data_IF_698850954343
#
_entry.id   IF_698850954343
#
_cell.length_a   1.000
_cell.length_b   1.000
_cell.length_c   1.000
_cell.angle_alpha   90.00
_cell.angle_beta   90.00
_cell.angle_gamma   90.00
#
_symmetry.space_group_name_H-M   'P 1'
#
loop_
_entity.id
_entity.type
_entity.pdbx_description
1 polymer ?
#
# COMPACT_ATOMS: atom_id res chain seq x y z
N UNK A 1 17.43 15.43 -10.28
CA UNK A 1 16.18 16.43 -10.24
C UNK A 1 15.23 15.71 -9.85
N UNK A 2 15.07 16.43 -8.23
CA UNK A 2 13.48 15.58 -7.79
C UNK A 2 12.27 16.60 -8.16
N UNK A 3 11.59 15.49 -8.66
CA UNK A 3 10.15 16.48 -9.10
C UNK A 3 9.32 16.58 -8.08
N UNK A 4 8.54 17.34 -8.05
CA UNK A 4 7.80 18.12 -7.09
C UNK A 4 5.96 18.27 -7.58
N UNK A 5 5.15 17.81 -6.94
CA UNK A 5 3.76 18.02 -7.45
C UNK A 5 3.14 17.75 -6.19
N UNK A 6 1.59 18.80 -6.39
CA UNK A 6 0.47 19.39 -5.57
C UNK A 6 -0.65 18.89 -5.56
N UNK A 7 -1.12 17.47 -6.24
CA UNK A 7 -2.35 17.50 -6.52
C UNK A 7 -2.86 16.45 -5.30
N UNK A 8 -3.82 16.83 -4.82
CA UNK A 8 -4.91 15.84 -3.89
C UNK A 8 -5.60 14.93 -4.58
N UNK A 9 -5.16 13.80 -5.05
CA UNK A 9 -5.80 12.60 -5.63
C UNK A 9 -5.65 10.93 -4.65
N UNK A 10 -6.33 10.51 -4.76
CA UNK A 10 -6.04 9.04 -3.79
C UNK A 10 -6.94 8.27 -3.49
N UNK A 11 -7.19 7.01 -2.44
CA UNK A 11 -7.57 6.71 -2.00
C UNK A 11 -6.96 7.05 -0.67
N UNK A 12 -7.94 7.78 0.19
CA UNK A 12 -7.39 8.85 1.69
C UNK A 12 -6.39 7.77 2.61
N UNK A 13 -6.35 6.78 2.47
CA UNK A 13 -6.22 5.47 3.23
C UNK A 13 -4.64 4.93 2.95
N UNK A 14 -4.45 5.21 1.83
CA UNK A 14 -3.05 4.95 0.98
C UNK A 14 -2.19 6.14 1.46
N UNK A 15 -2.82 8.07 1.52
CA UNK A 15 -1.95 8.62 1.23
C UNK A 15 -1.23 8.92 2.34
N UNK A 16 0.30 9.23 2.04
CA UNK A 16 1.23 9.77 3.28
C UNK A 16 0.97 10.77 3.87
N UNK A 17 1.33 11.18 5.39
CA UNK A 17 1.40 12.24 6.12
C UNK A 17 1.71 13.68 5.93
N UNK A 18 2.82 13.63 4.52
CA UNK A 18 3.32 14.80 4.27
C UNK A 18 1.85 15.28 3.07
N UNK A 19 1.26 14.58 2.46
CA UNK A 19 -0.01 14.67 1.74
C UNK A 19 -1.03 15.57 1.94
N UNK A 20 -1.05 15.13 3.02
CA UNK A 20 -2.35 15.66 3.99
C UNK A 20 -2.24 17.03 4.48
N UNK A 21 -0.85 16.93 5.25
CA UNK A 21 -0.60 18.47 5.42
C UNK A 21 -0.50 19.57 4.36
N UNK A 22 -0.60 19.10 3.12
CA UNK A 22 -0.44 20.06 1.95
C UNK A 22 1.03 20.40 2.30
N UNK A 23 2.38 19.54 1.96
CA UNK A 23 3.43 19.54 2.20
C UNK A 23 3.65 19.25 0.54
N UNK A 24 4.77 20.22 0.22
CA UNK A 24 5.55 19.48 -0.90
C UNK A 24 6.43 18.02 -0.65
N UNK A 25 5.70 17.12 -1.76
CA UNK A 25 6.09 15.85 -1.38
C UNK A 25 6.86 14.99 -2.35
N UNK A 26 7.45 13.90 -2.69
CA UNK A 26 8.97 13.73 -3.62
C UNK A 26 8.07 11.99 -3.48
N UNK A 27 8.95 11.38 -4.62
CA UNK A 27 8.63 10.11 -4.53
C UNK A 27 8.68 9.09 -3.30
N UNK A 28 8.85 9.79 -2.33
CA UNK A 28 8.52 8.90 -0.96
C UNK A 28 6.91 8.56 -0.59
N UNK A 29 6.48 9.37 -1.09
CA UNK A 29 4.50 8.85 -0.82
C UNK A 29 4.29 7.51 -1.13
N UNK A 30 4.91 7.08 -2.40
CA UNK A 30 4.89 5.50 -2.77
C UNK A 30 5.24 4.64 -1.98
N UNK A 31 6.33 4.85 -1.07
CA UNK A 31 6.96 3.99 -0.52
C UNK A 31 5.88 3.79 1.07
N UNK A 32 5.63 4.93 1.15
CA UNK A 32 4.37 5.09 2.76
C UNK A 32 3.32 4.00 1.87
N UNK A 33 2.25 4.31 0.84
CA UNK A 33 1.61 3.56 0.43
C UNK A 33 1.99 2.00 -0.09
N UNK A 34 3.48 1.60 -0.26
CA UNK A 34 3.69 0.23 -0.12
C UNK A 34 3.68 -0.13 0.88
N UNK A 35 4.09 0.63 2.09
CA UNK A 35 4.21 0.02 3.37
C UNK A 35 2.71 -0.23 3.65
N UNK A 36 1.36 0.58 3.48
CA UNK A 36 0.10 0.06 4.01
C UNK A 36 -0.22 -1.01 3.06
N UNK A 37 0.22 -0.93 1.88
CA UNK A 37 -0.59 -2.28 1.18
C UNK A 37 -0.35 -3.80 1.77
N UNK A 38 1.49 -3.51 2.40
CA UNK A 38 2.82 -4.66 2.52
C UNK A 38 1.41 -5.10 3.99
N UNK A 39 1.31 -4.26 4.76
CA UNK A 39 0.39 -4.42 6.12
C UNK A 39 -0.77 -4.98 5.57
N UNK A 40 -1.74 -4.95 4.46
CA UNK A 40 -2.88 -5.03 4.88
C UNK A 40 -2.52 -6.92 3.55
N UNK A 41 -1.38 -6.89 2.95
CA UNK A 41 -1.53 -8.12 2.87
C UNK A 41 -0.94 -9.06 3.31
N UNK A 42 -0.51 -8.78 4.42
CA UNK A 42 0.33 -9.52 5.55
C UNK A 42 -0.76 -10.00 6.66
N UNK A 43 -1.66 -8.85 6.99
CA UNK A 43 -2.52 -8.87 8.22
C UNK A 43 -4.16 -8.97 7.52
N UNK A 44 -4.70 -9.06 6.24
CA UNK A 44 -6.02 -8.50 6.06
C UNK A 44 -6.56 -7.48 6.48
N UNK A 45 -5.68 -6.63 7.11
CA UNK A 45 -6.63 -5.61 7.91
C UNK A 45 -5.93 -4.24 7.82
N UNK A 46 -6.50 -3.20 6.88
CA UNK A 46 -6.05 -1.53 6.89
C UNK A 46 -5.61 -1.15 7.71
N UNK A 47 -3.89 -0.74 8.24
CA UNK A 47 -3.84 -0.12 9.15
C UNK A 47 -4.38 1.40 9.70
N UNK A 48 -5.29 2.03 8.92
CA UNK A 48 -5.83 3.08 8.89
C UNK A 48 -7.41 3.05 9.41
N UNK A 49 -8.13 1.75 9.26
CA UNK A 49 -9.89 1.32 9.31
C UNK A 49 -9.84 0.92 10.58
N UNK A 50 -11.01 1.20 11.29
CA UNK A 50 -11.25 1.07 12.94
C UNK A 50 -11.34 -0.76 12.54
N UNK A 51 -11.17 -1.25 13.86
CA UNK A 51 -11.61 -2.71 13.93
C UNK A 51 -13.01 -3.21 12.88
N UNK A 52 -13.92 -2.60 12.63
CA UNK A 52 -14.97 -2.55 11.89
C UNK A 52 -14.64 -2.84 10.43
N UNK A 53 -13.55 -2.33 9.84
CA UNK A 53 -12.80 -1.77 8.63
C UNK A 53 -13.91 -0.98 8.12
N UNK A 54 -14.56 -0.29 8.60
CA UNK A 54 -15.46 1.38 8.47
C UNK A 54 -14.30 2.29 8.17
N UNK A 55 -14.33 2.94 6.94
CA UNK A 55 -13.97 4.02 6.45
C UNK A 55 -13.54 5.05 7.18
N UNK A 56 -12.76 5.70 7.55
CA UNK A 56 -12.93 6.68 8.63
C UNK A 56 -12.90 8.29 7.77
N UNK A 57 -14.08 8.59 8.33
CA UNK A 57 -14.51 10.30 7.53
C UNK A 57 -13.18 11.07 7.15
N UNK A 58 -12.61 11.52 5.57
CA UNK A 58 -12.03 12.01 5.24
C UNK A 58 -11.38 13.27 6.60
N UNK A 59 -12.49 13.90 7.05
CA UNK A 59 -11.43 14.92 7.63
C UNK A 59 -11.12 14.46 9.28
N UNK A 60 -11.11 13.02 9.43
CA UNK A 60 -10.76 11.97 10.87
C UNK A 60 -9.46 12.01 10.48
N UNK A 61 -8.94 11.19 8.90
CA UNK A 61 -7.63 10.47 9.02
C UNK A 61 -6.19 11.03 9.05
N UNK A 62 -6.89 12.89 9.19
CA UNK A 62 -5.25 13.71 9.93
C UNK A 62 -4.86 12.63 11.28
N UNK A 63 -5.85 13.57 12.13
CA UNK A 63 -6.11 12.86 13.25
C UNK A 63 -5.88 11.39 13.43
N UNK A 64 -6.68 10.26 13.01
CA UNK A 64 -5.99 8.87 12.86
C UNK A 64 -4.46 8.47 12.36
N UNK A 65 -4.07 9.30 11.38
CA UNK A 65 -2.74 9.06 11.12
C UNK A 65 -1.67 9.66 12.18
N UNK A 66 -2.24 10.64 12.92
CA UNK A 66 -1.19 11.36 13.89
C UNK A 66 -0.82 10.43 14.86
N UNK A 67 -1.97 9.72 15.48
CA UNK A 67 -2.46 9.38 16.67
C UNK A 67 -1.67 7.55 16.69
N UNK A 68 -1.75 7.04 15.13
CA UNK A 68 -0.89 5.68 15.00
C UNK A 68 0.29 5.79 14.86
N UNK A 69 0.74 6.81 14.11
CA UNK A 69 2.71 7.50 13.69
C UNK A 69 2.87 7.95 14.11
N UNK A 70 2.06 9.36 14.61
CA UNK A 70 3.23 10.57 15.44
C UNK A 70 3.33 9.84 16.69
N UNK A 71 2.70 9.47 17.29
CA UNK A 71 2.53 9.48 18.82
C UNK A 71 3.52 8.23 19.63
N UNK A 72 4.23 8.01 18.34
CA UNK A 72 5.34 6.46 18.89
C UNK A 72 4.19 5.14 19.17
N UNK A 73 3.07 5.57 19.54
CA UNK A 73 2.47 4.04 19.73
C UNK A 73 2.93 3.11 18.89
N UNK A 74 3.45 2.18 18.90
CA UNK A 74 3.80 1.03 18.18
C UNK A 74 2.71 0.85 17.25
N UNK A 75 2.32 1.13 16.09
CA UNK A 75 1.43 0.90 15.50
C UNK A 75 1.14 -0.68 15.37
N UNK A 76 2.14 -0.98 15.02
CA UNK A 76 1.93 -2.76 14.96
C UNK A 76 1.63 -3.27 16.58
N UNK A 77 1.88 -2.73 17.40
CA UNK A 77 1.53 -2.80 18.99
C UNK A 77 -0.11 -2.88 18.88
N UNK A 78 -0.64 -2.33 18.08
CA UNK A 78 -2.15 -1.75 18.01
C UNK A 78 -2.82 -3.15 17.17
N UNK A 79 -1.90 -3.79 16.34
CA UNK A 79 -2.52 -5.11 16.17
C UNK A 79 -1.91 -5.95 16.95
N UNK A 80 -2.75 -6.44 17.73
CA UNK A 80 -2.16 -7.25 19.00
C UNK A 80 -1.51 -8.86 19.02
N UNK A 81 -1.49 -8.99 18.01
CA UNK A 81 -1.05 -10.56 17.46
C UNK A 81 0.04 -10.47 17.07
N UNK A 82 1.01 -10.18 18.27
CA UNK A 82 2.72 -10.84 18.08
C UNK A 82 3.34 -11.59 16.76
N UNK A 83 2.19 -12.74 16.43
CA UNK A 83 2.82 -14.06 15.64
C UNK A 83 2.45 -13.22 14.40
N UNK A 84 1.80 -12.11 13.83
CA UNK A 84 1.32 -11.72 12.57
C UNK A 84 2.31 -11.65 11.45
N UNK A 85 3.36 -10.91 11.78
CA UNK A 85 4.68 -10.32 11.39
C UNK A 85 5.87 -10.76 11.76
N UNK A 86 6.55 -11.69 10.78
CA UNK A 86 7.97 -11.71 10.81
C UNK A 86 8.47 -10.60 11.44
N UNK A 87 9.73 -11.42 12.01
CA UNK A 87 10.86 -10.00 12.27
C UNK A 87 10.87 -9.17 11.16
N UNK A 88 11.28 -9.57 9.89
CA UNK A 88 12.18 -8.84 8.93
C UNK A 88 10.81 -8.43 8.32
N UNK A 89 9.77 -8.78 8.42
CA UNK A 89 8.66 -7.71 8.16
C UNK A 89 8.10 -6.97 8.83
N UNK A 90 8.14 -6.72 10.07
CA UNK A 90 7.77 -6.02 10.85
C UNK A 90 8.88 -4.86 10.86
N UNK A 91 9.85 -4.82 11.01
CA UNK A 91 11.42 -4.19 10.26
C UNK A 91 11.00 -3.26 9.63
N UNK A 92 10.84 -3.91 8.10
CA UNK A 92 10.56 -3.24 6.94
C UNK A 92 9.41 -2.18 6.94
N UNK A 93 8.37 -2.78 7.66
CA UNK A 93 7.05 -2.38 7.94
C UNK A 93 7.40 -0.63 8.58
N UNK A 94 7.87 -0.59 9.57
CA UNK A 94 8.19 0.50 10.39
C UNK A 94 9.03 1.39 10.03
N UNK A 95 10.28 1.10 9.14
CA UNK A 95 10.67 1.83 7.88
C UNK A 95 10.63 2.51 6.82
N UNK A 96 9.16 1.77 6.41
CA UNK A 96 8.21 2.38 5.39
C UNK A 96 7.09 3.30 6.07
N UNK A 97 6.55 2.77 7.12
CA UNK A 97 5.45 3.97 7.75
C UNK A 97 5.67 5.09 8.74
N UNK A 98 7.11 5.90 8.05
CA UNK A 98 7.69 6.49 9.06
C UNK A 98 7.12 7.57 8.54
N UNK A 99 6.37 8.61 9.85
CA UNK A 99 5.66 9.67 9.34
C UNK A 99 6.39 11.16 8.78
N UNK A 100 7.78 10.91 9.51
CA UNK A 100 8.53 12.10 8.30
C UNK A 100 9.25 10.91 7.36
N UNK A 101 8.92 11.55 5.96
CA UNK A 101 9.54 11.01 4.55
C UNK A 101 11.01 10.71 4.68
N UNK A 102 11.83 11.95 5.44
CA UNK A 102 13.31 11.93 5.87
C UNK A 102 13.77 10.42 6.00
N UNK A 103 13.22 10.11 7.17
CA UNK A 103 13.42 9.02 8.06
C UNK A 103 12.87 7.72 7.16
N UNK A 104 12.25 7.61 6.00
CA UNK A 104 11.34 6.53 5.59
C UNK A 104 12.37 6.00 4.41
N UNK A 105 12.33 4.59 4.63
CA UNK A 105 13.47 3.72 3.93
C UNK A 105 13.39 3.80 2.17
N UNK A 106 13.85 3.79 1.31
CA UNK A 106 14.04 3.91 -0.09
C UNK A 106 14.06 5.07 -0.24
N UNK A 107 14.02 6.43 -0.30
CA UNK A 107 13.97 7.90 0.03
C UNK A 107 15.22 8.61 0.33
N UNK A 108 16.32 8.19 1.09
CA UNK A 108 17.33 8.03 1.57
C UNK A 108 18.96 7.44 0.44
N UNK A 109 19.73 7.75 0.72
CA UNK A 109 21.17 7.90 0.07
C UNK A 109 21.45 6.40 -0.82
N UNK A 110 20.71 5.33 -0.78
CA UNK A 110 20.94 4.54 -1.72
C UNK A 110 18.97 4.22 -2.40
N UNK A 111 18.24 5.01 -2.00
CA UNK A 111 16.86 4.73 -3.12
C UNK A 111 16.41 3.12 -2.67
N UNK A 112 15.83 3.04 -3.84
CA UNK A 112 15.31 1.82 -4.07
C UNK A 112 16.09 0.70 -3.41
N UNK A 113 17.25 0.72 -3.95
CA UNK A 113 18.51 -0.29 -2.80
C UNK A 113 18.46 -0.65 -1.55
N UNK A 114 17.92 0.24 -1.07
CA UNK A 114 17.41 -0.34 0.64
C UNK A 114 16.42 -0.75 0.73
N UNK A 115 15.50 -0.94 -0.22
CA UNK A 115 14.13 -2.00 -0.54
C UNK A 115 14.69 -2.91 -0.79
N UNK A 116 14.85 -3.11 -2.01
CA UNK A 116 15.86 -4.29 -2.63
C UNK A 116 16.82 -5.00 -1.67
N UNK A 117 17.59 -4.45 -0.92
CA UNK A 117 18.58 -4.87 0.09
C UNK A 117 17.98 -5.49 0.89
N UNK A 118 16.30 -5.29 1.62
CA UNK A 118 16.31 -5.41 2.92
C UNK A 118 15.56 -7.10 3.24
N UNK A 119 16.42 -7.50 4.13
CA UNK A 119 16.24 -8.68 4.86
C UNK A 119 14.74 -9.31 4.44
N UNK A 120 13.53 -8.95 4.82
CA UNK A 120 12.31 -9.30 4.04
C UNK A 120 12.58 -9.43 2.77
N UNK A 121 13.31 -9.44 1.52
CA UNK A 121 13.08 -9.83 0.14
C UNK A 121 14.64 -10.71 0.27
N UNK A 122 14.79 -10.97 0.89
CA UNK A 122 16.29 -11.62 1.20
C UNK A 122 16.19 -12.88 0.06
N UNK A 123 15.03 -13.50 -0.23
CA UNK A 123 14.75 -14.65 -0.82
C UNK A 123 14.73 -14.55 -2.29
N UNK A 124 14.50 -13.12 -2.66
CA UNK A 124 13.91 -12.68 -3.83
C UNK A 124 15.50 -12.55 -4.83
N UNK A 125 15.34 -13.07 -6.20
CA UNK A 125 16.07 -12.72 -6.88
C UNK A 125 15.35 -11.43 -8.09
N UNK A 126 15.54 -10.38 -8.24
CA UNK A 126 15.08 -9.44 -8.43
C UNK A 126 15.52 -9.06 -9.98
N UNK A 127 16.00 -9.76 -10.94
CA UNK A 127 16.52 -10.22 -12.13
C UNK A 127 15.88 -11.40 -12.78
N UNK A 128 15.64 -12.47 -12.14
CA UNK A 128 14.48 -13.37 -12.07
C UNK A 128 13.44 -12.85 -12.18
N UNK A 129 12.91 -12.08 -11.15
CA UNK A 129 11.93 -10.83 -11.11
C UNK A 129 11.07 -10.27 -12.35
N UNK A 130 12.17 -9.47 -12.36
CA UNK A 130 12.30 -8.75 -13.82
C UNK A 130 11.91 -9.65 -15.11
N UNK A 131 12.82 -10.58 -15.74
CA UNK A 131 12.37 -11.37 -16.48
C UNK A 131 10.99 -12.21 -16.48
N UNK A 132 10.37 -12.40 -15.47
CA UNK A 132 9.24 -12.56 -15.39
C UNK A 132 9.19 -14.59 -15.29
N UNK A 133 10.44 -14.91 -14.96
CA UNK A 133 11.36 -16.24 -14.28
C UNK A 133 10.58 -16.53 -13.08
N UNK A 134 10.25 -16.02 -12.23
CA UNK A 134 9.68 -16.38 -10.63
C UNK A 134 8.23 -17.39 -11.24
N UNK A 135 8.06 -18.74 -10.94
CA UNK A 135 6.63 -18.57 -10.51
C UNK A 135 5.46 -18.33 -9.67
N UNK A 136 4.32 -17.51 -10.22
CA UNK A 136 3.78 -17.18 -9.41
C UNK A 136 3.10 -18.19 -8.00
N UNK A 137 3.05 -17.62 -7.32
CA UNK A 137 2.97 -18.53 -5.76
C UNK A 137 1.02 -18.98 -5.90
N UNK A 138 0.29 -17.76 -6.96
CA UNK A 138 -0.97 -18.29 -7.17
C UNK A 138 -1.02 -17.80 -8.72
N UNK A 139 -2.15 -19.15 -9.13
CA UNK A 139 -2.48 -19.25 -10.18
C UNK A 139 -3.48 -18.99 -10.70
N UNK A 140 -4.26 -18.07 -11.21
CA UNK A 140 -6.06 -18.18 -11.22
C UNK A 140 -6.27 -18.95 -11.86
N UNK A 141 -7.32 -19.66 -11.67
CA UNK A 141 -8.87 -20.48 -12.16
C UNK A 141 -9.05 -19.95 -13.21
N UNK A 142 -9.16 -20.53 -15.02
CA UNK A 142 -9.47 -19.43 -15.61
C UNK A 142 -10.80 -21.00 -16.45
N UNK A 143 -11.66 -20.52 -16.10
CA UNK A 143 -13.03 -21.44 -16.54
C UNK A 143 -13.40 -21.40 -18.09
N UNK A 144 -13.45 -20.26 -18.47
CA UNK A 144 -13.71 -20.27 -19.90
C UNK A 144 -13.07 -19.77 -20.91
N UNK A 145 -11.62 -19.73 -20.88
CA UNK A 145 -10.38 -19.22 -22.01
C UNK A 145 -10.76 -17.98 -21.91
N UNK A 146 -10.35 -17.41 -22.62
CA UNK A 146 -10.38 -16.10 -23.51
C UNK A 146 -11.52 -14.90 -22.89
N UNK A 147 -12.29 -15.50 -22.71
CA UNK A 147 -13.50 -14.99 -22.43
C UNK A 147 -13.96 -15.40 -20.96
N UNK A 148 -13.35 -15.84 -19.99
CA UNK A 148 -13.38 -15.85 -18.76
C UNK A 148 -13.66 -14.65 -17.88
N UNK A 149 -14.90 -14.35 -17.46
CA UNK A 149 -15.26 -13.29 -16.35
C UNK A 149 -15.53 -13.63 -14.95
N UNK A 150 -15.04 -14.79 -14.87
CA UNK A 150 -15.72 -15.58 -13.40
C UNK A 150 -14.53 -15.05 -12.05
N UNK A 151 -13.24 -14.23 -12.39
CA UNK A 151 -12.67 -13.80 -11.62
C UNK A 151 -12.80 -12.09 -11.50
N UNK A 152 -14.52 -11.24 -12.00
CA UNK A 152 -14.63 -10.08 -12.14
C UNK A 152 -15.81 -10.16 -11.40
N UNK A 153 -16.24 -9.04 -10.66
CA UNK A 153 -17.61 -8.95 -9.83
C UNK A 153 -18.91 -9.33 -10.69
N UNK A 154 -19.76 -10.28 -10.13
CA UNK A 154 -20.38 -10.07 -10.81
C UNK A 154 -21.85 -8.61 -11.04
N UNK A 155 -21.99 -7.63 -10.09
CA UNK A 155 -22.15 -6.09 -10.57
C UNK A 155 -21.87 -5.70 -11.90
N UNK A 156 -20.56 -5.80 -12.19
CA UNK A 156 -19.93 -5.90 -13.70
C UNK A 156 -20.94 -6.74 -14.80
N UNK A 157 -20.40 -7.89 -14.72
CA UNK A 157 -20.46 -8.75 -15.67
C UNK A 157 -21.84 -8.86 -15.97
N UNK A 158 -22.89 -8.45 -14.97
CA UNK A 158 -24.56 -8.54 -15.73
C UNK A 158 -24.92 -7.22 -16.11
N UNK A 159 -23.98 -5.90 -16.23
CA UNK A 159 -24.41 -5.01 -16.61
C UNK A 159 -24.46 -4.84 -18.39
N UNK A 160 -25.17 -4.65 -18.94
CA UNK A 160 -25.47 -4.20 -20.18
C UNK A 160 -24.31 -4.02 -21.44
N UNK A 161 -23.66 -4.45 -22.12
CA UNK A 161 -22.62 -4.05 -22.87
C UNK A 161 -22.73 -2.86 -23.85
N UNK A 162 -24.26 -2.23 -23.75
CA UNK A 162 -24.33 -0.81 -23.87
C UNK A 162 -23.74 0.43 -23.96
N UNK A 163 -23.00 1.19 -24.52
CA UNK A 163 -22.23 2.42 -24.16
C UNK A 163 -23.28 3.49 -23.36
N UNK A 164 -23.23 3.97 -22.79
CA UNK A 164 -24.01 4.78 -21.90
C UNK A 164 -24.20 6.17 -22.83
N UNK A 165 -25.60 6.81 -23.31
CA UNK A 165 -25.64 7.55 -24.06
C UNK A 165 -25.37 8.65 -23.64
N UNK A 166 -24.44 9.82 -24.18
CA UNK A 166 -23.91 11.10 -24.03
C UNK A 166 -25.23 12.19 -24.21
N UNK A 167 -25.50 12.28 -22.71
CA UNK A 167 -26.78 13.85 -22.56
C UNK A 167 -26.21 14.54 -23.78
N UNK A 168 -27.00 14.79 -25.11
CA UNK A 168 -26.96 16.24 -25.83
C UNK A 168 -27.53 17.27 -25.05
#
# INVERSE_FOLDING_TARGET
MVSRTQTFCGTLEYMAPEMMENKNYTTSVDWFSFGILLFEMLSGKNPLKNERQETCAPEDMPMRMNEILKDGTDFLKVYEDKDTFSPPAYDLLEKLLRFDPEFRIGCRDLGVLEIKQHPFFSDIDWDLIERKGLEAPFKPDIKHGAADISNFEAEFTNMPLVPSPVNQ
#
